data_IF_589410317007
#
_entry.id   IF_589410317007
#
_cell.length_a   1.000
_cell.length_b   1.000
_cell.length_c   1.000
_cell.angle_alpha   90.00
_cell.angle_beta   90.00
_cell.angle_gamma   90.00
#
_symmetry.space_group_name_H-M   'P 1'
#
loop_
_entity.id
_entity.type
_entity.pdbx_description
1 polymer ?
#
# COMPACT_ATOMS: atom_id res chain seq x y z
N UNK A 1 -4.83 8.03 -35.23
CA UNK A 1 -3.99 7.76 -34.35
C UNK A 1 -4.54 7.03 -33.44
N UNK A 2 -3.26 6.15 -33.07
CA UNK A 2 -3.34 4.66 -32.60
C UNK A 2 -3.52 4.21 -31.00
N UNK A 3 -4.81 4.42 -30.36
CA UNK A 3 -4.66 3.98 -28.91
C UNK A 3 -4.32 2.82 -28.52
N UNK A 4 -2.97 3.14 -28.23
CA UNK A 4 -2.28 2.35 -27.04
C UNK A 4 -3.32 1.62 -26.26
N UNK A 5 -3.30 0.28 -26.02
CA UNK A 5 -4.03 -0.23 -24.96
C UNK A 5 -2.96 -0.75 -23.73
N UNK A 6 -3.48 -0.13 -22.45
CA UNK A 6 -2.98 -0.49 -21.37
C UNK A 6 -2.66 -1.85 -20.89
N UNK A 7 -1.90 -2.79 -21.27
CA UNK A 7 -1.88 -4.30 -20.54
C UNK A 7 -2.38 -4.05 -19.12
N UNK A 8 -3.20 -4.57 -18.72
CA UNK A 8 -3.64 -5.18 -17.17
C UNK A 8 -2.67 -6.00 -17.15
N UNK A 9 -2.31 -5.77 -16.07
CA UNK A 9 -0.94 -6.72 -14.96
C UNK A 9 -2.35 -7.90 -15.40
N UNK A 10 -1.69 -9.46 -15.11
CA UNK A 10 -2.33 -10.26 -14.85
C UNK A 10 -2.63 -10.60 -13.05
N UNK A 11 -4.22 -11.33 -12.95
CA UNK A 11 -4.21 -11.22 -11.77
C UNK A 11 -4.40 -12.88 -11.63
N UNK A 12 -2.94 -13.36 -10.90
CA UNK A 12 -3.05 -14.65 -10.61
C UNK A 12 -4.30 -15.03 -9.91
N UNK A 13 -5.49 -15.46 -10.21
CA UNK A 13 -6.15 -16.53 -9.95
C UNK A 13 -5.63 -17.74 -10.15
N UNK A 14 -5.29 -18.49 -8.61
CA UNK A 14 -5.01 -19.50 -8.41
C UNK A 14 -6.29 -20.22 -8.58
N UNK A 15 -6.42 -20.56 -9.33
CA UNK A 15 -7.53 -22.05 -9.37
C UNK A 15 -7.23 -22.93 -8.52
N UNK A 16 -8.45 -23.26 -7.64
CA UNK A 16 -8.20 -24.78 -6.76
C UNK A 16 -7.99 -25.60 -7.63
N UNK A 17 -6.87 -26.58 -7.10
CA UNK A 17 -6.72 -27.77 -7.83
C UNK A 17 -7.84 -28.71 -7.29
N UNK A 18 -9.01 -28.90 -8.57
CA UNK A 18 -9.42 -30.19 -8.20
C UNK A 18 -8.18 -31.57 -7.61
N UNK A 19 -7.17 -31.58 -7.45
CA UNK A 19 -6.71 -33.37 -7.39
C UNK A 19 -7.74 -33.95 -6.62
N UNK A 20 -8.47 -34.63 -7.55
CA UNK A 20 -9.07 -36.13 -6.70
C UNK A 20 -7.99 -37.29 -7.09
N UNK A 21 -7.86 -38.26 -5.36
CA UNK A 21 -6.59 -39.23 -5.70
C UNK A 21 -5.46 -38.99 -5.25
N UNK A 22 -5.04 -38.65 -4.20
CA UNK A 22 -4.06 -40.23 -3.99
C UNK A 22 -3.90 -39.67 -2.00
N UNK A 23 -4.57 -41.36 -1.14
CA UNK A 23 -4.25 -41.45 -0.18
C UNK A 23 -2.48 -41.51 -0.09
N UNK A 24 -1.98 -40.70 0.59
CA UNK A 24 -0.75 -41.29 0.78
C UNK A 24 0.53 -40.93 2.18
N UNK A 25 0.32 -40.87 2.80
CA UNK A 25 1.25 -40.68 4.63
C UNK A 25 1.04 -40.08 5.54
N UNK A 26 0.40 -40.96 6.51
CA UNK A 26 0.10 -40.32 7.91
C UNK A 26 1.87 -41.54 8.31
N UNK A 27 2.18 -40.53 9.12
CA UNK A 27 3.63 -41.57 9.42
C UNK A 27 3.07 -42.92 10.38
N UNK A 28 3.05 -43.75 10.00
CA UNK A 28 2.44 -44.78 11.09
C UNK A 28 3.11 -44.68 12.59
N UNK A 29 2.23 -45.08 13.72
CA UNK A 29 3.21 -45.09 14.73
C UNK A 29 4.27 -46.32 15.16
N UNK A 30 5.54 -46.03 15.14
CA UNK A 30 6.47 -47.06 15.23
C UNK A 30 6.36 -48.06 16.47
N UNK A 31 5.51 -49.01 16.49
CA UNK A 31 5.09 -49.97 17.29
C UNK A 31 6.89 -50.41 17.18
N UNK A 32 7.25 -50.41 18.11
CA UNK A 32 8.61 -50.63 18.88
C UNK A 32 7.86 -52.54 19.68
N UNK A 33 8.23 -53.12 18.34
CA UNK A 33 8.03 -54.66 18.26
C UNK A 33 9.45 -54.94 19.43
N UNK A 34 9.28 -54.99 20.54
CA UNK A 34 10.12 -55.63 21.29
C UNK A 34 10.69 -57.05 20.89
N UNK A 35 12.33 -57.08 20.83
CA UNK A 35 12.84 -58.49 20.27
C UNK A 35 12.89 -59.55 21.21
N UNK A 36 11.99 -60.27 21.40
CA UNK A 36 11.78 -61.71 22.07
C UNK A 36 13.13 -61.62 23.11
N UNK A 37 12.97 -61.67 24.29
CA UNK A 37 13.29 -62.69 24.97
C UNK A 37 14.08 -63.74 24.21
N UNK A 38 15.16 -64.19 23.77
CA UNK A 38 16.25 -65.19 24.02
C UNK A 38 17.36 -65.16 25.32
N UNK A 39 16.51 -66.13 25.94
CA UNK A 39 17.55 -66.57 26.91
C UNK A 39 18.85 -67.00 26.53
N UNK A 40 19.87 -66.71 26.37
CA UNK A 40 21.18 -67.85 26.34
C UNK A 40 21.04 -69.03 27.66
N UNK A 41 20.49 -69.80 26.82
CA UNK A 41 20.68 -71.32 27.54
C UNK A 41 22.36 -71.36 28.20
N UNK A 42 22.40 -71.14 29.34
CA UNK A 42 23.80 -71.61 30.06
C UNK A 42 23.66 -73.24 29.75
N UNK A 43 24.17 -73.48 28.84
CA UNK A 43 24.57 -74.96 28.72
C UNK A 43 26.39 -75.36 29.26
N UNK A 44 26.17 -75.08 30.61
CA UNK A 44 27.08 -75.84 31.79
C UNK A 44 27.41 -77.36 30.66
N UNK A 45 28.40 -77.24 30.58
CA UNK A 45 29.21 -78.73 30.17
C UNK A 45 29.78 -78.86 31.28
N UNK A 46 29.47 -80.18 32.03
CA UNK A 46 30.56 -80.82 32.59
C UNK A 46 30.60 -82.51 32.48
N UNK A 47 31.44 -82.99 32.15
CA UNK A 47 31.96 -83.94 31.75
C UNK A 47 33.85 -84.49 32.53
N UNK A 48 33.21 -85.06 32.73
CA UNK A 48 34.64 -85.72 33.41
C UNK A 48 35.52 -85.36 34.87
N UNK A 49 35.65 -86.14 35.97
CA UNK A 49 36.32 -87.38 35.99
C UNK A 49 35.22 -88.11 37.20
N UNK A 50 34.97 -89.19 37.43
CA UNK A 50 34.95 -90.40 37.94
C UNK A 50 36.11 -91.26 37.83
N UNK A 51 37.22 -90.97 38.61
CA UNK A 51 38.16 -92.14 38.82
C UNK A 51 38.75 -92.12 40.83
N UNK A 52 38.50 -92.74 41.45
CA UNK A 52 39.07 -93.71 42.56
C UNK A 52 39.83 -92.93 43.57
N UNK A 53 39.70 -92.99 44.96
CA UNK A 53 40.58 -93.21 45.25
C UNK A 53 41.49 -92.17 46.60
N UNK A 54 40.39 -92.16 47.88
CA UNK A 54 41.08 -91.78 49.12
C UNK A 54 42.43 -90.63 49.11
N UNK A 55 42.21 -89.45 49.62
CA UNK A 55 43.12 -88.59 50.33
C UNK A 55 42.21 -87.21 51.28
N UNK A 56 42.52 -87.18 52.21
CA UNK A 56 41.84 -86.10 52.88
C UNK A 56 41.79 -84.91 52.83
N UNK A 57 42.70 -84.25 51.70
CA UNK A 57 42.92 -82.98 50.96
C UNK A 57 41.93 -82.59 50.17
N UNK A 58 41.04 -82.79 49.29
CA UNK A 58 40.37 -82.37 48.59
C UNK A 58 39.27 -81.45 49.00
N UNK A 59 39.15 -81.83 49.96
CA UNK A 59 38.05 -80.63 50.27
C UNK A 59 38.22 -78.76 50.15
N UNK A 60 39.64 -78.91 50.37
CA UNK A 60 40.04 -77.01 50.35
C UNK A 60 39.95 -76.48 49.07
N UNK A 61 39.90 -77.70 47.76
CA UNK A 61 40.08 -77.04 46.52
C UNK A 61 38.83 -76.77 45.96
N UNK A 62 38.00 -77.88 46.67
CA UNK A 62 36.33 -77.48 46.43
C UNK A 62 35.98 -76.28 47.02
N UNK A 63 35.94 -76.30 47.80
CA UNK A 63 35.64 -75.15 48.91
C UNK A 63 36.06 -73.91 48.78
N UNK A 64 37.47 -73.69 47.89
CA UNK A 64 37.67 -72.67 47.25
C UNK A 64 36.96 -71.95 45.49
N UNK A 65 36.35 -73.27 44.95
CA UNK A 65 35.65 -73.50 43.66
C UNK A 65 34.36 -72.72 43.85
N UNK A 66 33.33 -72.96 44.98
CA UNK A 66 32.25 -72.87 45.72
C UNK A 66 32.54 -71.33 45.91
N UNK A 67 33.42 -71.19 46.31
CA UNK A 67 33.19 -69.69 47.25
C UNK A 67 32.71 -68.28 45.77
N UNK A 68 34.22 -69.05 44.85
CA UNK A 68 34.37 -68.19 43.88
C UNK A 68 33.00 -68.19 42.92
N UNK A 69 32.41 -69.57 42.80
CA UNK A 69 30.80 -69.70 42.26
C UNK A 69 30.34 -68.68 42.91
N UNK A 70 29.97 -68.89 44.25
CA UNK A 70 29.09 -68.35 45.32
C UNK A 70 29.14 -66.19 44.96
N UNK A 71 30.83 -66.10 44.95
CA UNK A 71 30.76 -64.17 44.68
C UNK A 71 29.87 -64.12 43.21
N UNK A 72 30.56 -64.84 42.43
CA UNK A 72 29.62 -64.68 40.87
C UNK A 72 28.14 -64.38 40.36
N UNK A 73 27.74 -65.92 41.47
CA UNK A 73 26.15 -65.72 42.02
C UNK A 73 26.04 -64.27 42.09
N UNK A 74 26.14 -63.93 43.24
CA UNK A 74 26.22 -62.91 43.94
C UNK A 74 26.30 -61.08 43.15
N UNK A 75 27.35 -61.44 42.45
CA UNK A 75 27.95 -60.48 41.61
C UNK A 75 26.68 -60.62 40.21
N UNK A 76 25.79 -61.24 39.98
CA UNK A 76 25.30 -61.68 39.15
C UNK A 76 23.59 -61.21 39.66
N UNK A 77 23.47 -61.35 40.99
CA UNK A 77 22.53 -61.09 41.66
C UNK A 77 22.13 -59.30 41.63
N UNK A 78 23.15 -58.73 41.96
CA UNK A 78 23.13 -56.84 42.08
C UNK A 78 23.07 -56.55 40.90
N UNK A 79 23.54 -57.18 39.92
CA UNK A 79 23.53 -56.79 38.49
C UNK A 79 21.93 -56.72 37.95
N UNK A 80 21.38 -57.85 38.56
CA UNK A 80 19.76 -58.08 38.10
C UNK A 80 19.15 -57.41 38.61
N UNK A 81 19.38 -56.75 39.98
CA UNK A 81 18.38 -56.12 40.59
C UNK A 81 18.82 -54.53 39.86
N UNK A 82 20.07 -54.25 39.67
CA UNK A 82 20.50 -52.73 39.06
C UNK A 82 19.64 -52.76 37.68
N UNK A 83 19.65 -53.44 37.08
CA UNK A 83 18.78 -53.86 35.85
C UNK A 83 17.54 -53.82 35.69
N UNK A 84 17.28 -54.26 36.90
CA UNK A 84 15.47 -54.38 37.57
C UNK A 84 15.31 -52.93 37.41
N UNK A 85 16.05 -52.18 38.58
CA UNK A 85 15.85 -50.77 38.57
C UNK A 85 15.82 -49.63 37.85
N UNK A 86 16.90 -50.20 36.48
CA UNK A 86 17.13 -49.62 35.18
C UNK A 86 16.09 -49.58 34.27
N UNK A 87 15.05 -50.60 34.31
CA UNK A 87 14.09 -51.15 33.78
C UNK A 87 13.12 -50.59 33.94
N UNK A 88 12.95 -50.16 35.30
CA UNK A 88 11.12 -49.80 35.92
C UNK A 88 11.49 -48.24 35.61
N UNK A 89 12.74 -47.60 36.05
CA UNK A 89 13.36 -46.17 35.30
C UNK A 89 12.39 -45.84 34.20
N UNK A 90 13.20 -46.41 33.07
CA UNK A 90 12.45 -46.59 32.08
C UNK A 90 11.03 -46.77 31.46
N UNK A 91 10.25 -47.41 32.41
CA UNK A 91 8.71 -47.39 32.09
C UNK A 91 8.16 -46.15 32.45
N UNK A 92 8.83 -45.73 34.00
CA UNK A 92 7.66 -44.64 34.18
C UNK A 92 8.65 -43.04 33.55
N UNK A 93 9.58 -43.09 32.87
CA UNK A 93 10.22 -41.95 32.27
C UNK A 93 9.29 -42.30 30.14
N UNK A 94 8.85 -43.57 30.51
CA UNK A 94 8.63 -43.69 29.15
C UNK A 94 6.93 -42.94 28.95
N UNK A 95 6.32 -43.78 30.75
CA UNK A 95 4.93 -43.23 30.88
C UNK A 95 4.46 -42.09 30.80
N UNK A 96 5.40 -41.25 31.78
CA UNK A 96 5.53 -39.58 31.86
C UNK A 96 5.97 -38.68 30.16
N UNK A 97 6.86 -39.81 29.27
CA UNK A 97 6.52 -39.58 28.62
C UNK A 97 5.32 -39.50 27.17
N UNK A 98 4.53 -40.14 27.29
CA UNK A 98 3.61 -40.95 26.82
C UNK A 98 1.90 -39.87 27.32
N UNK A 99 2.47 -39.18 28.71
CA UNK A 99 1.42 -38.56 29.20
C UNK A 99 1.79 -37.09 28.66
N UNK A 100 2.72 -36.73 28.80
CA UNK A 100 3.21 -35.60 28.03
C UNK A 100 2.66 -35.29 26.22
N UNK A 101 2.83 -36.26 25.75
CA UNK A 101 2.83 -36.60 24.79
C UNK A 101 1.05 -36.45 24.28
N UNK A 102 0.28 -37.10 25.30
CA UNK A 102 -1.07 -36.79 24.74
C UNK A 102 -1.46 -35.90 25.01
N UNK A 103 -1.18 -34.85 26.03
CA UNK A 103 -1.42 -33.73 26.90
C UNK A 103 -1.26 -32.36 25.55
N UNK A 104 -0.14 -32.54 25.00
CA UNK A 104 0.32 -31.81 23.75
C UNK A 104 -0.72 -32.04 22.55
N UNK A 105 -0.89 -33.59 22.44
CA UNK A 105 -1.96 -33.80 21.60
C UNK A 105 -3.33 -33.27 21.43
N UNK A 106 -3.93 -33.49 22.69
CA UNK A 106 -5.17 -32.80 23.28
C UNK A 106 -5.32 -30.76 22.72
N UNK A 107 -3.57 -30.53 23.37
CA UNK A 107 -3.69 -28.93 22.78
C UNK A 107 -3.83 -28.26 21.64
N UNK A 108 -2.65 -29.27 20.72
CA UNK A 108 -2.99 -29.42 19.42
C UNK A 108 -4.47 -29.47 18.32
N UNK A 109 -5.59 -30.50 19.15
CA UNK A 109 -6.09 -30.40 18.64
C UNK A 109 -7.43 -29.41 19.02
N UNK A 110 -7.41 -28.72 20.19
CA UNK A 110 -8.32 -27.71 20.38
C UNK A 110 -7.72 -26.35 19.80
N UNK A 111 -6.36 -26.37 19.76
CA UNK A 111 -6.41 -25.12 18.33
C UNK A 111 -6.74 -24.94 17.27
N UNK A 112 -6.59 -26.74 17.03
CA UNK A 112 -6.76 -26.50 15.40
C UNK A 112 -8.08 -26.37 15.34
N UNK A 113 -9.44 -26.75 16.25
CA UNK A 113 -10.57 -26.69 16.27
C UNK A 113 -10.73 -25.16 16.34
N UNK A 114 -10.47 -24.11 17.53
CA UNK A 114 -10.57 -23.18 17.52
C UNK A 114 -10.47 -21.80 16.12
N UNK A 115 -8.98 -22.37 15.38
CA UNK A 115 -8.30 -22.11 14.36
C UNK A 115 -9.21 -22.16 13.04
N UNK A 116 -9.57 -23.43 12.75
CA UNK A 116 -11.17 -23.89 12.07
C UNK A 116 -12.20 -22.98 12.60
N UNK A 117 -12.52 -22.59 13.48
CA UNK A 117 -14.03 -21.75 13.70
C UNK A 117 -13.81 -20.55 13.17
N UNK A 118 -12.67 -19.74 13.70
CA UNK A 118 -12.26 -18.29 13.43
C UNK A 118 -11.90 -18.36 11.96
N UNK A 119 -11.37 -19.43 11.04
CA UNK A 119 -11.26 -18.98 9.62
C UNK A 119 -12.67 -19.42 8.97
N UNK A 120 -13.24 -20.07 9.79
CA UNK A 120 -14.70 -20.49 8.99
C UNK A 120 -15.64 -19.00 9.58
N UNK A 121 -15.56 -18.34 10.69
CA UNK A 121 -16.06 -17.12 11.17
C UNK A 121 -15.44 -15.61 10.34
N UNK A 122 -14.35 -15.87 10.01
CA UNK A 122 -13.60 -14.54 8.99
C UNK A 122 -14.27 -14.56 7.25
N UNK A 123 -14.64 -16.32 7.22
CA UNK A 123 -14.81 -16.14 5.54
C UNK A 123 -16.09 -15.84 5.61
N UNK A 124 -17.23 -16.18 6.66
CA UNK A 124 -18.32 -15.63 6.61
C UNK A 124 -18.65 -14.23 6.53
N UNK A 125 -18.04 -13.99 7.49
CA UNK A 125 -17.75 -12.23 7.58
C UNK A 125 -17.35 -11.16 6.10
N UNK A 126 -16.58 -12.05 5.42
CA UNK A 126 -15.94 -11.88 4.12
C UNK A 126 -17.30 -11.99 3.31
N UNK A 127 -17.63 -13.28 3.51
CA UNK A 127 -18.58 -13.10 2.33
C UNK A 127 -19.88 -12.11 1.92
N UNK A 128 -20.58 -12.13 3.75
CA UNK A 128 -21.57 -11.05 4.30
C UNK A 128 -21.71 -9.97 3.58
N UNK A 129 -19.92 -9.54 3.90
CA UNK A 129 -19.80 -7.71 3.52
C UNK A 129 -19.82 -7.86 1.81
N UNK A 130 -19.22 -9.04 0.97
CA UNK A 130 -19.09 -9.05 -0.43
C UNK A 130 -20.37 -8.98 -1.26
N UNK A 131 -21.37 -9.33 0.01
CA UNK A 131 -22.76 -9.64 -0.85
C UNK A 131 -23.94 -8.31 -0.86
N UNK A 132 -23.33 -7.47 0.70
CA UNK A 132 -23.25 -6.46 0.81
C UNK A 132 -23.04 -5.53 -0.03
N UNK A 133 -21.57 -5.29 -0.20
CA UNK A 133 -21.10 -4.59 -1.24
C UNK A 133 -21.91 -4.68 -2.55
N UNK A 134 -22.43 -5.98 -3.40
CA UNK A 134 -22.60 -6.06 -4.26
C UNK A 134 -23.93 -6.01 -4.48
N UNK A 135 -24.92 -5.60 -2.94
CA UNK A 135 -26.06 -5.08 -2.98
C UNK A 135 -26.34 -3.68 -3.05
N UNK A 136 -25.20 -3.19 -2.84
CA UNK A 136 -25.28 -2.13 -2.67
C UNK A 136 -24.86 -0.96 -4.26
N UNK A 137 -23.91 -2.22 -5.00
CA UNK A 137 -23.45 -1.82 -6.43
C UNK A 137 -24.79 -1.79 -7.41
N UNK A 138 -25.32 -2.95 -7.44
CA UNK A 138 -26.49 -3.03 -7.87
C UNK A 138 -27.46 -1.48 -7.73
N UNK A 139 -27.85 -0.87 -6.65
CA UNK A 139 -28.55 -0.60 -6.37
C UNK A 139 -28.51 1.33 -6.86
N UNK A 140 -26.87 1.30 -6.61
CA UNK A 140 -26.43 2.56 -6.99
C UNK A 140 -26.30 2.56 -8.79
N UNK A 141 -26.63 1.19 -9.31
CA UNK A 141 -26.11 1.25 -11.13
C UNK A 141 -27.86 1.47 -11.18
N UNK A 142 -28.96 1.30 -10.43
CA UNK A 142 -29.97 1.20 -11.00
C UNK A 142 -30.14 2.51 -10.55
N UNK A 143 -30.10 3.43 -10.26
CA UNK A 143 -30.39 4.53 -9.40
C UNK A 143 -29.82 5.71 -10.71
N UNK A 144 -28.05 5.20 -11.09
CA UNK A 144 -27.73 5.87 -11.74
C UNK A 144 -28.22 5.75 -13.53
N UNK A 145 -28.97 4.53 -13.71
CA UNK A 145 -29.37 4.52 -15.12
C UNK A 145 -30.62 5.35 -15.25
N UNK A 146 -31.31 5.67 -14.45
CA UNK A 146 -32.75 6.36 -13.87
C UNK A 146 -32.31 7.89 -14.28
N UNK A 147 -31.20 8.25 -13.53
CA UNK A 147 -30.53 9.80 -13.98
C UNK A 147 -30.08 10.04 -15.27
N UNK A 148 -29.32 8.82 -15.47
CA UNK A 148 -29.06 8.76 -16.88
C UNK A 148 -30.46 9.06 -17.93
N UNK A 149 -31.39 8.12 -18.25
CA UNK A 149 -32.42 8.39 -18.48
C UNK A 149 -33.06 9.85 -18.49
N UNK A 150 -33.40 10.23 -17.54
CA UNK A 150 -34.09 11.70 -17.15
C UNK A 150 -33.08 12.55 -17.65
N UNK A 151 -31.61 12.14 -17.83
CA UNK A 151 -30.71 13.45 -18.39
C UNK A 151 -30.79 13.07 -19.51
N UNK A 152 -31.00 12.32 -20.37
CA UNK A 152 -31.63 12.09 -22.44
C UNK A 152 -32.79 12.75 -22.53
N UNK A 153 -33.72 12.30 -21.58
CA UNK A 153 -35.16 13.09 -21.69
C UNK A 153 -35.19 14.74 -22.04
N UNK A 154 -34.41 15.40 -20.70
CA UNK A 154 -33.88 16.68 -20.69
C UNK A 154 -33.25 17.19 -21.71
N UNK A 155 -32.08 16.50 -22.07
CA UNK A 155 -31.68 16.66 -23.45
C UNK A 155 -32.49 16.68 -24.55
N UNK A 156 -33.10 15.85 -24.97
CA UNK A 156 -33.89 15.73 -26.08
C UNK A 156 -35.11 17.09 -26.01
N UNK A 157 -35.55 17.59 -24.77
CA UNK A 157 -36.20 18.74 -24.22
C UNK A 157 -35.46 19.60 -25.07
N UNK A 158 -34.50 20.10 -24.06
CA UNK A 158 -34.09 20.93 -24.59
C UNK A 158 -33.36 21.29 -26.23
N UNK A 159 -33.03 20.31 -26.85
CA UNK A 159 -33.00 19.92 -28.58
C UNK A 159 -34.15 20.56 -29.19
N UNK A 160 -35.48 20.09 -28.76
CA UNK A 160 -36.40 20.20 -29.41
C UNK A 160 -36.73 22.24 -29.56
N UNK A 161 -36.05 22.73 -28.07
CA UNK A 161 -36.64 23.59 -27.79
C UNK A 161 -35.60 24.81 -28.68
N UNK A 162 -34.42 23.98 -28.73
CA UNK A 162 -33.32 25.24 -29.48
C UNK A 162 -33.69 25.09 -30.93
N UNK A 163 -34.28 23.95 -31.40
CA UNK A 163 -35.11 24.13 -32.83
C UNK A 163 -35.93 25.19 -32.76
N UNK A 164 -37.11 24.80 -32.24
CA UNK A 164 -37.79 26.16 -32.46
C UNK A 164 -37.16 27.21 -32.17
N UNK A 165 -36.53 27.85 -31.33
CA UNK A 165 -35.63 28.95 -31.19
C UNK A 165 -34.98 29.50 -32.52
N UNK A 166 -34.06 28.61 -32.92
CA UNK A 166 -33.63 29.00 -34.23
C UNK A 166 -34.42 29.18 -35.52
N UNK A 167 -35.31 28.33 -35.18
CA UNK A 167 -35.97 28.80 -36.49
C UNK A 167 -37.15 30.08 -36.14
N UNK A 168 -37.46 30.68 -35.10
CA UNK A 168 -38.31 31.59 -34.75
C UNK A 168 -37.14 32.94 -34.29
N UNK A 169 -35.73 32.44 -34.82
CA UNK A 169 -34.59 33.93 -34.70
C UNK A 169 -33.99 33.96 -36.05
N UNK A 170 -34.16 32.86 -36.96
CA UNK A 170 -34.05 32.77 -38.51
C UNK A 170 -34.53 34.45 -39.16
N UNK A 171 -36.07 34.16 -38.65
CA UNK A 171 -37.04 35.63 -38.53
C UNK A 171 -36.39 36.84 -37.97
N UNK A 172 -35.29 37.10 -36.96
CA UNK A 172 -35.08 38.05 -36.51
C UNK A 172 -33.40 38.57 -35.68
N UNK A 173 -33.07 38.20 -36.18
CA UNK A 173 -31.30 38.45 -36.59
C UNK A 173 -30.22 37.91 -37.51
N UNK A 174 -30.02 39.53 -38.21
CA UNK A 174 -28.96 40.07 -39.04
C UNK A 174 -28.02 40.93 -38.02
N UNK A 175 -28.15 40.53 -36.46
CA UNK A 175 -27.69 41.18 -35.67
C UNK A 175 -25.90 40.46 -35.40
N UNK A 176 -25.25 40.78 -36.19
CA UNK A 176 -23.81 41.82 -35.72
C UNK A 176 -23.26 41.00 -34.47
N UNK A 177 -22.38 40.13 -34.37
CA UNK A 177 -21.72 39.79 -32.98
C UNK A 177 -20.36 41.09 -33.51
N UNK A 178 -20.99 41.90 -32.70
CA UNK A 178 -19.70 42.80 -32.31
C UNK A 178 -19.11 42.59 -30.61
N UNK A 179 -17.93 41.86 -31.22
CA UNK A 179 -17.10 41.79 -30.00
C UNK A 179 -16.18 42.82 -29.60
N UNK A 180 -17.63 43.53 -28.29
CA UNK A 180 -16.65 44.32 -27.07
C UNK A 180 -15.82 44.24 -26.71
N UNK A 181 -14.82 44.64 -27.02
CA UNK A 181 -13.37 44.88 -26.68
C UNK A 181 -13.17 46.34 -26.19
N UNK A 182 -12.84 46.76 -24.59
CA UNK A 182 -13.00 48.12 -24.19
C UNK A 182 -11.67 48.55 -25.08
N UNK A 183 -11.73 49.69 -25.92
CA UNK A 183 -10.68 50.51 -26.13
C UNK A 183 -9.96 51.04 -25.34
N UNK A 184 -10.07 51.11 -24.19
CA UNK A 184 -9.18 51.72 -23.07
C UNK A 184 -7.70 50.82 -22.90
N UNK A 185 -8.50 49.20 -22.87
CA UNK A 185 -7.74 47.79 -22.03
C UNK A 185 -7.16 47.72 -23.69
N UNK A 186 -7.41 47.67 -25.04
CA UNK A 186 -6.79 47.49 -25.94
C UNK A 186 -5.64 48.77 -26.36
N UNK A 187 -5.85 50.32 -26.15
CA UNK A 187 -4.70 50.99 -25.98
C UNK A 187 -3.75 51.01 -24.65
N UNK A 188 -3.77 50.19 -23.53
CA UNK A 188 -2.71 49.94 -22.57
C UNK A 188 -2.30 48.89 -23.36
N UNK A 189 -2.53 47.71 -23.37
CA UNK A 189 -1.86 46.45 -24.40
C UNK A 189 -0.96 47.31 -25.54
N UNK A 190 -1.40 47.58 -26.22
CA UNK A 190 -0.53 48.53 -27.52
C UNK A 190 0.85 49.33 -26.73
N UNK A 191 0.47 49.78 -26.50
CA UNK A 191 1.81 50.61 -25.22
C UNK A 191 2.45 49.51 -24.78
N UNK A 192 2.11 48.61 -24.07
CA UNK A 192 3.11 47.39 -23.70
C UNK A 192 3.65 46.49 -25.31
N UNK A 193 3.03 45.76 -26.06
CA UNK A 193 3.42 45.35 -27.19
C UNK A 193 4.80 46.31 -27.52
N UNK A 194 4.76 47.54 -27.60
CA UNK A 194 5.56 48.30 -28.32
C UNK A 194 6.64 48.79 -27.74
N UNK A 195 6.74 48.88 -26.30
CA UNK A 195 7.51 48.96 -24.85
C UNK A 195 8.32 47.64 -25.03
N UNK A 196 7.88 46.76 -25.06
CA UNK A 196 8.33 45.27 -25.51
C UNK A 196 9.79 45.01 -25.53
N UNK A 197 9.84 45.31 -27.35
CA UNK A 197 10.82 45.38 -28.18
C UNK A 197 12.54 45.52 -27.88
N UNK A 198 12.58 46.26 -26.81
CA UNK A 198 13.93 46.62 -26.48
C UNK A 198 14.10 47.05 -24.84
N UNK A 199 12.75 46.85 -23.86
CA UNK A 199 12.77 47.35 -22.14
C UNK A 199 12.71 46.32 -21.83
N UNK A 200 13.89 46.04 -20.92
CA UNK A 200 14.13 45.00 -20.25
C UNK A 200 13.31 44.84 -19.15
N UNK A 201 12.52 43.26 -19.06
CA UNK A 201 10.93 42.80 -18.64
C UNK A 201 10.65 43.31 -17.56
N UNK A 202 11.82 43.63 -16.26
CA UNK A 202 11.38 44.61 -15.12
C UNK A 202 10.48 45.86 -15.45
N UNK A 203 11.00 46.66 -16.24
CA UNK A 203 10.46 47.78 -16.93
C UNK A 203 9.21 47.21 -17.26
N UNK A 204 9.08 46.76 -18.44
CA UNK A 204 7.84 46.43 -19.13
C UNK A 204 6.62 45.94 -17.72
N UNK A 205 6.72 45.12 -16.60
CA UNK A 205 5.80 44.68 -16.17
C UNK A 205 5.35 46.05 -14.70
N UNK A 206 6.24 47.04 -15.29
CA UNK A 206 5.56 48.60 -13.80
C UNK A 206 4.82 49.35 -15.30
N UNK A 207 4.33 49.23 -16.50
CA UNK A 207 3.74 49.17 -17.19
C UNK A 207 2.39 49.29 -16.79
N UNK A 208 1.29 50.04 -16.86
CA UNK A 208 0.05 50.42 -16.26
C UNK A 208 -0.85 48.83 -16.87
N UNK A 209 -0.99 48.15 -18.02
CA UNK A 209 -1.87 47.40 -18.69
C UNK A 209 -1.18 45.91 -17.60
N UNK A 210 0.00 45.42 -17.63
CA UNK A 210 1.00 44.69 -16.60
C UNK A 210 0.14 44.78 -15.03
N UNK A 211 0.59 45.71 -14.44
CA UNK A 211 0.02 46.07 -13.28
C UNK A 211 -1.02 46.36 -13.03
N UNK A 212 -2.38 46.39 -13.83
CA UNK A 212 -3.54 45.84 -13.63
C UNK A 212 -3.65 44.65 -13.95
N UNK A 213 -3.14 43.69 -14.81
CA UNK A 213 -3.63 42.44 -14.55
C UNK A 213 -2.88 41.26 -13.35
N UNK A 214 -2.01 42.07 -13.15
CA UNK A 214 -1.16 41.72 -11.69
C UNK A 214 -2.49 41.88 -10.72
N UNK A 215 -2.85 43.01 -10.64
CA UNK A 215 -4.15 43.50 -9.27
C UNK A 215 -5.26 42.79 -9.56
N UNK A 216 -5.93 42.45 -10.78
CA UNK A 216 -6.85 42.64 -11.26
C UNK A 216 -7.30 40.25 -11.48
N UNK A 217 -6.06 40.36 -12.09
CA UNK A 217 -6.45 38.79 -12.24
C UNK A 217 -5.21 37.85 -11.50
N UNK A 218 -4.58 38.19 -11.63
CA UNK A 218 -3.16 37.19 -10.92
C UNK A 218 -3.28 37.51 -9.24
N UNK A 219 -2.97 38.47 -8.83
CA UNK A 219 -3.11 38.80 -7.19
C UNK A 219 -4.62 37.86 -6.67
N UNK A 220 -6.04 38.32 -7.35
CA UNK A 220 -6.86 37.49 -6.57
C UNK A 220 -6.71 35.80 -7.06
N UNK A 221 -6.40 35.70 -8.09
CA UNK A 221 -6.38 34.45 -8.65
C UNK A 221 -5.30 33.47 -7.36
N UNK A 222 -3.89 33.85 -6.78
CA UNK A 222 -3.23 33.46 -6.09
C UNK A 222 -4.17 33.88 -4.11
N UNK A 223 -5.14 34.78 -3.96
CA UNK A 223 -5.66 34.86 -3.11
C UNK A 223 -6.42 34.37 -2.48
N UNK A 224 -7.31 33.25 -3.23
CA UNK A 224 -8.29 32.44 -3.20
C UNK A 224 -8.16 31.68 -2.07
N UNK A 225 -8.59 31.89 -0.78
CA UNK A 225 -8.48 31.08 0.23
C UNK A 225 -8.51 31.93 1.71
N UNK A 226 -7.57 30.90 2.11
CA UNK A 226 -7.41 31.05 3.68
C UNK A 226 -5.87 30.76 3.83
N UNK A 227 -5.07 30.20 2.20
CA UNK A 227 -3.63 29.36 2.68
C UNK A 227 -2.60 30.15 1.95
N UNK A 228 -2.70 31.04 1.86
CA UNK A 228 -1.47 31.80 1.35
C UNK A 228 -1.20 33.43 1.95
N UNK A 229 -0.21 33.26 3.29
CA UNK A 229 -0.14 34.75 3.71
C UNK A 229 0.54 35.99 2.96
N UNK A 230 0.30 37.25 2.62
CA UNK A 230 0.44 38.31 1.84
C UNK A 230 1.83 38.43 1.31
N UNK A 231 3.03 37.93 2.66
CA UNK A 231 4.42 37.68 2.36
C UNK A 231 4.65 36.07 1.62
N UNK A 232 3.73 35.55 1.30
CA UNK A 232 3.72 34.31 0.36
C UNK A 232 3.44 34.51 -0.61
N UNK A 233 2.58 35.01 -1.25
CA UNK A 233 2.27 35.77 -2.31
C UNK A 233 2.96 36.60 -2.90
N UNK A 234 3.61 37.74 -2.15
CA UNK A 234 4.56 38.51 -2.46
C UNK A 234 5.66 37.39 -3.17
N UNK A 235 6.26 36.53 -2.29
CA UNK A 235 7.64 35.93 -3.03
C UNK A 235 7.03 35.26 -4.07
N UNK A 236 5.72 34.32 -4.30
CA UNK A 236 5.31 33.71 -5.56
C UNK A 236 5.18 34.49 -6.72
N UNK A 237 4.82 35.80 -6.62
CA UNK A 237 4.48 37.16 -7.97
C UNK A 237 6.18 37.14 -8.25
N UNK A 238 7.21 37.51 -7.01
CA UNK A 238 7.80 37.76 -7.20
C UNK A 238 8.94 36.42 -7.65
N UNK A 239 8.98 34.96 -7.89
CA UNK A 239 9.42 34.00 -7.83
C UNK A 239 8.94 33.84 -9.63
N UNK A 240 7.75 33.97 -9.90
CA UNK A 240 6.33 33.62 -11.50
C UNK A 240 7.47 34.48 -12.55
N UNK A 241 7.51 35.78 -11.96
CA UNK A 241 7.90 36.67 -12.76
C UNK A 241 8.98 36.44 -13.17
N UNK A 242 10.13 35.89 -12.53
CA UNK A 242 11.56 36.06 -13.28
C UNK A 242 11.80 33.98 -13.74
N UNK A 243 10.73 33.30 -12.88
CA UNK A 243 11.31 32.15 -13.35
C UNK A 243 10.04 30.88 -13.55
N UNK A 244 9.80 29.99 -13.99
CA UNK A 244 8.58 29.25 -14.19
C UNK A 244 8.85 28.55 -12.34
N UNK A 245 7.97 28.09 -11.97
CA UNK A 245 7.84 27.45 -10.99
C UNK A 245 7.60 25.84 -11.34
N UNK A 246 7.99 24.95 -10.47
CA UNK A 246 8.37 23.58 -10.92
C UNK A 246 7.12 22.98 -10.13
N UNK A 247 6.47 22.41 -10.89
CA UNK A 247 5.14 21.57 -10.30
C UNK A 247 5.05 20.33 -10.89
N UNK A 248 4.99 19.46 -10.19
CA UNK A 248 4.83 17.34 -10.31
C UNK A 248 3.83 16.83 -9.81
N UNK A 249 3.12 15.68 -9.81
CA UNK A 249 2.79 15.01 -9.32
C UNK A 249 3.27 14.32 -8.40
N UNK A 250 2.57 14.43 -7.48
CA UNK A 250 3.15 13.76 -5.90
C UNK A 250 2.79 11.99 -6.01
N UNK A 251 3.82 11.09 -6.24
CA UNK A 251 3.49 10.15 -5.39
C UNK A 251 2.91 9.75 -4.36
N UNK A 252 2.17 8.55 -4.24
CA UNK A 252 1.81 7.77 -3.08
C UNK A 252 2.91 8.07 -1.99
N UNK A 253 4.24 7.85 -2.20
CA UNK A 253 5.50 7.35 -1.32
C UNK A 253 5.76 8.73 -1.22
N UNK A 254 5.73 9.28 -1.65
CA UNK A 254 6.72 10.81 -1.86
C UNK A 254 5.91 11.81 -0.24
N UNK A 255 4.27 11.26 -0.39
CA UNK A 255 3.00 11.66 0.35
C UNK A 255 3.60 11.38 1.92
N UNK A 256 4.11 10.36 2.19
CA UNK A 256 4.69 9.74 3.16
C UNK A 256 5.41 9.53 3.69
N UNK A 257 6.28 9.78 2.85
CA UNK A 257 7.65 9.79 3.78
C UNK A 257 8.12 11.62 3.84
N UNK A 258 7.58 12.48 4.00
CA UNK A 258 7.51 13.73 4.21
C UNK A 258 6.99 13.69 5.54
N UNK A 259 5.52 13.51 5.86
CA UNK A 259 5.07 12.89 7.13
C UNK A 259 6.52 12.27 8.08
N UNK A 260 6.55 11.74 7.84
CA UNK A 260 8.03 11.04 8.64
C UNK A 260 9.14 11.66 8.93
N UNK A 261 9.54 12.66 8.19
CA UNK A 261 10.63 13.59 8.29
C UNK A 261 10.63 14.85 8.87
N UNK A 262 9.69 15.59 9.03
CA UNK A 262 9.62 16.73 9.51
C UNK A 262 9.89 16.67 10.99
N UNK A 263 10.85 16.91 11.15
CA UNK A 263 11.41 17.50 12.67
C UNK A 263 10.37 19.01 12.57
N UNK A 264 9.85 19.13 14.37
CA UNK A 264 9.09 20.31 14.17
C UNK A 264 9.87 21.77 13.87
N UNK A 265 9.29 22.31 12.91
CA UNK A 265 9.02 23.24 12.30
C UNK A 265 7.84 24.16 13.17
N UNK A 266 8.37 25.38 13.81
CA UNK A 266 7.41 26.64 14.59
C UNK A 266 6.30 26.61 13.86
N UNK A 267 5.90 26.56 12.37
CA UNK A 267 4.20 26.28 11.59
C UNK A 267 4.02 25.28 11.88
N UNK A 268 4.26 24.33 12.74
CA UNK A 268 3.18 23.36 12.89
C UNK A 268 2.63 23.56 14.62
N UNK A 269 2.67 24.19 15.28
CA UNK A 269 2.30 24.53 16.80
C UNK A 269 0.85 25.16 15.90
N UNK A 270 0.82 25.94 14.96
CA UNK A 270 -0.80 26.71 14.95
C UNK A 270 -2.09 25.33 14.10
N UNK A 271 -1.74 24.52 13.66
CA UNK A 271 -2.20 23.51 12.95
C UNK A 271 -1.91 21.97 13.39
N UNK A 272 -2.53 21.96 14.80
CA UNK A 272 -2.26 20.52 15.19
C UNK A 272 -2.78 19.46 14.81
N UNK A 273 -3.10 18.52 13.38
CA UNK A 273 -3.90 17.64 13.32
C UNK A 273 -3.23 16.78 12.04
N UNK A 274 -2.97 15.62 12.10
CA UNK A 274 -2.47 14.43 11.33
C UNK A 274 -3.10 14.61 10.10
N UNK A 275 -2.74 15.63 9.24
CA UNK A 275 -2.86 15.63 8.10
C UNK A 275 -2.23 16.56 6.56
N UNK A 276 -2.26 16.28 5.74
CA UNK A 276 -2.27 16.86 4.58
C UNK A 276 -3.02 18.38 4.13
N UNK A 277 -2.12 19.85 4.32
CA UNK A 277 -3.05 20.94 4.20
C UNK A 277 -2.74 21.37 2.56
N UNK A 278 -3.40 21.79 1.75
CA UNK A 278 -3.19 22.47 0.42
C UNK A 278 -2.57 23.65 1.47
N UNK A 279 -0.99 24.07 0.81
CA UNK A 279 -0.59 25.17 0.21
C UNK A 279 -1.36 26.79 0.32
N UNK A 280 -2.08 25.98 -0.78
CA UNK A 280 -2.61 27.58 -2.01
C UNK A 280 -4.27 28.13 -0.78
N UNK A 281 -4.68 26.73 -0.63
CA UNK A 281 -6.20 27.40 0.00
C UNK A 281 -6.09 26.96 1.71
N UNK A 282 -5.31 26.30 2.06
CA UNK A 282 -5.55 25.97 3.38
C UNK A 282 -6.63 24.56 4.03
N UNK A 283 -7.25 24.37 2.89
CA UNK A 283 -7.89 23.02 3.20
C UNK A 283 -7.70 21.80 3.20
N UNK A 284 -8.52 21.16 4.02
CA UNK A 284 -7.53 19.80 4.64
C UNK A 284 -7.57 18.51 3.45
N UNK A 285 -6.55 18.06 2.55
CA UNK A 285 -6.53 17.12 2.10
C UNK A 285 -6.96 15.48 2.63
N UNK A 286 -7.98 15.28 1.85
CA UNK A 286 -8.64 13.78 2.00
C UNK A 286 -8.11 12.89 1.26
N UNK A 287 -7.25 11.66 1.84
CA UNK A 287 -6.99 10.29 0.89
C UNK A 287 -6.97 10.14 -0.59
N UNK A 288 -5.68 10.17 -1.40
CA UNK A 288 -5.18 9.42 -2.39
C UNK A 288 -5.35 10.51 -3.68
N UNK A 289 -6.36 11.58 -3.61
CA UNK A 289 -6.49 12.46 -4.62
C UNK A 289 -4.93 13.16 -5.65
N UNK A 290 -5.28 12.99 -6.84
CA UNK A 290 -3.72 13.71 -7.55
C UNK A 290 -3.32 14.75 -6.81
N UNK A 291 -2.47 14.53 -5.71
CA UNK A 291 -1.63 15.18 -5.19
C UNK A 291 -0.65 16.20 -5.43
N UNK A 292 -0.37 17.35 -5.87
CA UNK A 292 0.90 17.82 -6.46
C UNK A 292 1.53 18.79 -5.46
N UNK A 293 2.53 18.62 -5.86
CA UNK A 293 3.52 19.78 -5.07
C UNK A 293 4.60 20.40 -6.34
N UNK A 294 5.00 21.31 -5.60
CA UNK A 294 5.50 22.80 -6.18
C UNK A 294 6.87 23.00 -5.32
N UNK A 295 7.68 23.63 -6.54
CA UNK A 295 8.61 24.17 -5.75
C UNK A 295 8.98 25.71 -6.45
N UNK A 296 9.40 26.75 -5.78
CA UNK A 296 9.91 28.47 -6.51
C UNK A 296 11.17 28.43 -7.47
N UNK A 297 11.96 27.96 -6.80
CA UNK A 297 13.16 27.85 -7.84
C UNK A 297 13.82 26.29 -7.55
N UNK A 298 14.15 26.24 -8.21
CA UNK A 298 15.48 24.52 -8.37
C UNK A 298 16.35 24.48 -7.37
N UNK A 299 16.70 25.78 -7.08
CA UNK A 299 17.57 25.19 -5.34
C UNK A 299 16.97 24.90 -4.16
N UNK A 300 15.54 25.52 -4.20
CA UNK A 300 14.94 25.07 -3.05
C UNK A 300 14.12 23.32 -2.56
N UNK A 301 14.96 23.24 -1.58
CA UNK A 301 14.68 21.88 -1.11
C UNK A 301 13.50 21.75 -0.90
N UNK A 302 12.66 22.56 -0.34
CA UNK A 302 11.16 22.07 0.34
C UNK A 302 10.37 22.56 -0.84
N UNK A 303 9.37 20.97 -0.78
CA UNK A 303 8.34 20.82 -1.57
C UNK A 303 7.22 21.10 -0.61
N UNK A 304 6.06 22.14 -1.94
CA UNK A 304 4.92 22.78 -1.01
C UNK A 304 3.87 21.64 -1.56
N UNK A 305 2.38 21.30 -0.72
CA UNK A 305 1.69 20.56 -1.68
C UNK A 305 0.03 21.40 -1.60
N UNK A 306 0.01 21.14 -2.97
CA UNK A 306 -1.32 21.81 -3.62
C UNK A 306 -2.87 21.03 -4.11
N UNK A 307 -4.08 21.30 -4.19
CA UNK A 307 -4.75 20.69 -4.36
C UNK A 307 -5.03 21.00 -5.49
N UNK A 308 -5.58 20.28 -6.70
CA UNK A 308 -6.05 20.04 -8.37
C UNK A 308 -5.99 21.80 -8.68
N UNK A 309 -7.00 22.14 -7.81
CA UNK A 309 -7.75 24.01 -7.92
C UNK A 309 -6.13 24.84 -8.01
N UNK A 310 -5.79 24.78 -6.78
CA UNK A 310 -4.42 25.56 -6.74
C UNK A 310 -3.42 25.71 -7.87
N UNK A 311 -3.31 24.11 -8.12
CA UNK A 311 -2.40 23.46 -9.32
C UNK A 311 -2.74 24.92 -10.96
N UNK A 312 -3.90 24.65 -10.84
CA UNK A 312 -5.08 24.86 -12.17
C UNK A 312 -4.64 26.68 -11.84
N UNK A 313 -4.82 27.13 -10.62
CA UNK A 313 -4.63 29.06 -10.51
C UNK A 313 -3.62 29.03 -10.41
N UNK A 314 -2.34 28.28 -10.21
CA UNK A 314 -1.17 28.88 -10.30
C UNK A 314 -0.24 28.43 -11.97
N UNK A 315 -0.77 27.46 -12.69
CA UNK A 315 -0.61 27.26 -13.87
C UNK A 315 -0.65 27.99 -14.40
N UNK A 316 -1.83 28.63 -14.71
CA UNK A 316 -2.84 29.85 -15.16
C UNK A 316 -1.98 31.15 -14.77
N UNK A 317 -1.50 31.32 -13.62
CA UNK A 317 -0.63 32.44 -13.59
C UNK A 317 0.77 32.64 -14.01
N UNK A 318 1.03 31.19 -14.17
CA UNK A 318 2.10 30.93 -15.00
C UNK A 318 2.70 31.40 -16.08
N UNK A 319 1.53 30.69 -17.21
CA UNK A 319 1.37 30.93 -18.28
C UNK A 319 0.91 32.03 -18.93
N UNK A 320 -0.30 33.08 -17.99
CA UNK A 320 -0.15 34.36 -18.71
C UNK A 320 1.64 35.26 -18.50
N UNK A 321 1.95 34.95 -17.72
CA UNK A 321 3.47 35.28 -17.45
C UNK A 321 4.36 35.32 -18.75
N UNK A 322 4.60 33.83 -18.59
CA UNK A 322 5.15 33.33 -19.97
C UNK A 322 4.81 33.84 -21.37
N UNK A 323 3.37 34.21 -21.84
CA UNK A 323 3.38 34.67 -22.92
C UNK A 323 3.71 35.62 -22.77
N UNK A 324 3.61 36.86 -21.92
CA UNK A 324 4.10 38.18 -21.54
C UNK A 324 5.23 37.93 -22.13
N UNK A 325 6.29 37.11 -20.92
CA UNK A 325 7.76 37.08 -21.49
C UNK A 325 8.54 37.12 -23.19
N UNK A 326 7.64 36.36 -24.08
CA UNK A 326 7.63 36.02 -25.27
C UNK A 326 7.06 36.78 -25.88
N UNK A 327 6.19 37.63 -25.71
CA UNK A 327 5.72 39.00 -26.83
C UNK A 327 7.12 39.33 -27.95
N UNK A 328 7.98 39.94 -27.25
CA UNK A 328 9.12 40.39 -27.95
C UNK A 328 9.73 39.54 -28.95
N UNK A 329 9.59 38.01 -28.79
CA UNK A 329 9.94 37.43 -29.96
C UNK A 329 9.30 36.83 -30.87
N UNK A 330 7.93 37.44 -30.31
CA UNK A 330 6.91 36.94 -31.39
C UNK A 330 6.56 37.99 -32.50
N UNK A 331 6.79 39.31 -31.62
CA UNK A 331 6.71 40.52 -33.16
C UNK A 331 7.11 40.50 -34.32
N UNK A 332 7.86 39.49 -34.68
CA UNK A 332 8.65 39.25 -35.97
C UNK A 332 7.71 38.26 -36.31
N UNK A 333 7.03 37.57 -35.75
CA UNK A 333 5.38 36.24 -36.44
C UNK A 333 4.38 36.15 -36.41
N UNK A 334 3.89 37.52 -35.40
CA UNK A 334 2.54 37.41 -35.40
C UNK A 334 1.69 37.48 -36.72
N UNK A 335 1.31 35.94 -36.99
CA UNK A 335 0.68 36.28 -38.35
C UNK A 335 -0.80 36.74 -37.53
N UNK A 336 -1.81 37.44 -38.20
CA UNK A 336 -2.87 37.81 -37.61
C UNK A 336 -3.78 36.60 -37.33
N UNK A 337 -4.64 36.26 -36.28
CA UNK A 337 -5.24 35.53 -35.80
C UNK A 337 -6.18 35.19 -36.19
N UNK A 338 -6.18 34.73 -37.47
CA UNK A 338 -7.83 34.21 -38.12
C UNK A 338 -8.62 33.64 -37.29
N UNK A 339 -9.45 34.17 -36.95
CA UNK A 339 -10.59 33.06 -36.14
C UNK A 339 -11.43 32.29 -37.61
N UNK A 340 -10.54 31.27 -37.84
CA UNK A 340 -11.77 30.67 -38.21
C UNK A 340 -12.83 30.21 -37.82
N UNK A 341 -13.94 30.70 -38.81
CA UNK A 341 -15.47 30.75 -38.31
C UNK A 341 -15.95 29.10 -38.28
#
# INVERSE_FOLDING_TARGET
MSWKRIQHNPVIIIDPIQDKSASALAPHPMIYSSPLLSTPSFSSSISTLSSLQSIPSIEFSNAKIIQKQVQQIEELREDLVTLNQKYVQQIERSEEAEQKKAEVENEIEDLSHQLFEQANAMVAKEKKAQLLSEQKLAETQKELNKVQDELQEKRSQLKQIREKLEKKDQIAIKHEEKEIVDPQWLHLFKEVVEASSGTPFELVLRMPFLKLCLTMDIQPCLYSGIGFSKSTIKRLLGSIVYEPCFIENATSFQAQHQESTKKSSLLTRFFPSLGLYCYGCGSKMYKRAELFRFKLKEQDVDWQYIDYACRNRLVACCCKQLVLKNLPKQTSKIRPIEFEK
#
